data_IF_805111693829
#
_entry.id   IF_805111693829
#
_cell.length_a   1.000
_cell.length_b   1.000
_cell.length_c   1.000
_cell.angle_alpha   90.00
_cell.angle_beta   90.00
_cell.angle_gamma   90.00
#
_symmetry.space_group_name_H-M   'P 1'
#
loop_
_entity.id
_entity.type
_entity.pdbx_description
1 polymer ?
#
# COMPACT_ATOMS: atom_id res chain seq x y z
N UNK A 1 -3.12 -15.43 38.99
CA UNK A 1 -3.60 -13.93 38.52
C UNK A 1 -2.81 -13.22 37.69
N UNK A 2 -2.81 -13.63 36.46
CA UNK A 2 -1.75 -13.01 35.42
C UNK A 2 -3.17 -11.91 34.77
N UNK A 3 -2.85 -10.80 34.76
CA UNK A 3 -3.39 -9.62 34.08
C UNK A 3 -3.02 -9.60 32.65
N UNK A 4 -3.72 -10.17 31.96
CA UNK A 4 -3.37 -10.48 30.73
C UNK A 4 -3.48 -9.00 30.13
N UNK A 5 -2.73 -7.92 30.24
CA UNK A 5 -2.41 -6.88 29.27
C UNK A 5 -2.82 -7.03 27.88
N UNK A 6 -4.33 -6.54 27.22
CA UNK A 6 -4.54 -6.46 25.77
C UNK A 6 -3.12 -5.56 25.10
N UNK A 7 -3.00 -6.12 24.20
CA UNK A 7 -2.68 -5.37 22.93
C UNK A 7 -2.65 -4.30 22.87
N UNK A 8 -1.81 -3.20 22.44
CA UNK A 8 -2.49 -1.72 22.43
C UNK A 8 -2.90 -2.15 21.07
N UNK A 9 -4.25 -0.89 21.21
CA UNK A 9 -4.79 -0.57 19.94
C UNK A 9 -4.13 -0.22 18.39
N UNK A 10 -3.84 -0.84 17.23
CA UNK A 10 -3.13 -0.39 16.79
C UNK A 10 -2.97 1.11 16.57
N UNK A 11 -1.91 2.01 15.88
CA UNK A 11 -2.19 3.31 15.20
C UNK A 11 -3.38 3.80 14.54
N UNK A 12 -3.55 2.89 13.44
CA UNK A 12 -4.53 3.15 12.44
C UNK A 12 -6.05 2.71 12.90
N UNK A 13 -5.90 2.25 14.00
CA UNK A 13 -7.72 1.95 14.86
C UNK A 13 -7.78 3.15 16.11
N UNK A 14 -6.67 3.51 16.54
CA UNK A 14 -7.03 4.99 17.08
C UNK A 14 -7.81 6.33 16.87
N UNK A 15 -8.48 6.87 18.16
CA UNK A 15 -9.27 7.94 17.49
C UNK A 15 -7.91 9.07 17.15
N UNK A 16 -8.13 9.93 16.56
CA UNK A 16 -7.51 11.25 16.69
C UNK A 16 -7.85 12.52 17.06
N UNK A 17 -7.89 12.63 18.64
CA UNK A 17 -7.99 13.85 19.87
C UNK A 17 -8.36 15.23 18.86
N UNK A 18 -7.57 15.67 17.92
CA UNK A 18 -8.05 16.81 16.98
C UNK A 18 -9.37 16.48 16.75
N UNK A 19 -10.03 15.73 15.85
CA UNK A 19 -11.09 15.40 15.22
C UNK A 19 -12.22 15.16 16.39
N UNK A 20 -12.26 14.55 17.74
CA UNK A 20 -12.80 13.56 18.72
C UNK A 20 -14.65 14.30 18.44
N UNK A 21 -14.90 15.48 17.80
CA UNK A 21 -15.80 16.59 17.61
C UNK A 21 -16.19 16.65 16.30
N UNK A 22 -15.56 15.91 15.40
CA UNK A 22 -15.61 16.66 13.83
C UNK A 22 -16.85 16.87 13.29
N UNK A 23 -18.40 16.09 13.69
CA UNK A 23 -19.55 16.08 13.10
C UNK A 23 -20.13 16.77 13.60
N UNK A 24 -19.95 17.66 14.32
CA UNK A 24 -20.20 18.91 15.39
C UNK A 24 -19.53 20.31 14.63
N UNK A 25 -19.12 20.00 14.25
CA UNK A 25 -17.80 21.24 13.54
C UNK A 25 -18.47 21.88 12.36
N UNK A 26 -17.91 23.49 11.80
CA UNK A 26 -18.51 23.91 10.72
C UNK A 26 -17.60 23.41 9.67
N UNK A 27 -18.29 23.50 8.44
CA UNK A 27 -17.24 22.59 7.67
C UNK A 27 -16.02 23.21 7.08
N UNK A 28 -15.65 24.38 7.37
CA UNK A 28 -14.42 25.09 7.10
C UNK A 28 -13.60 24.18 7.75
N UNK A 29 -13.93 24.16 9.14
CA UNK A 29 -13.05 24.06 10.07
C UNK A 29 -13.13 22.78 10.21
N UNK A 30 -13.58 21.31 9.78
CA UNK A 30 -13.71 20.37 9.16
C UNK A 30 -12.74 20.05 8.12
N UNK A 31 -12.82 21.17 6.70
CA UNK A 31 -11.72 20.94 5.97
C UNK A 31 -10.37 21.55 6.69
N UNK A 32 -10.56 22.29 7.04
CA UNK A 32 -8.79 22.94 7.97
C UNK A 32 -8.36 21.82 8.44
N UNK A 33 -9.03 21.05 9.72
CA UNK A 33 -8.38 19.63 9.85
C UNK A 33 -7.97 18.71 9.28
N UNK A 34 -8.74 18.02 8.37
CA UNK A 34 -8.10 17.59 7.16
C UNK A 34 -6.70 17.55 7.08
N UNK A 35 -6.97 19.31 6.33
CA UNK A 35 -5.69 19.62 5.78
C UNK A 35 -4.27 19.44 6.80
N UNK A 36 -4.78 19.73 7.67
CA UNK A 36 -3.39 19.93 8.63
C UNK A 36 -3.02 18.74 9.06
N UNK A 37 -3.86 17.44 9.09
CA UNK A 37 -3.13 16.16 9.06
C UNK A 37 -2.56 15.89 8.38
N UNK A 38 -3.14 16.41 6.79
CA UNK A 38 -2.11 15.67 5.52
C UNK A 38 -1.09 16.48 5.45
N UNK A 39 -1.14 17.45 6.34
CA UNK A 39 0.74 18.41 5.99
C UNK A 39 1.65 17.25 6.64
N UNK A 40 1.26 16.12 7.57
CA UNK A 40 1.86 15.45 8.88
C UNK A 40 2.17 14.64 7.89
N UNK A 41 1.96 14.05 6.72
CA UNK A 41 2.52 13.18 5.96
C UNK A 41 4.06 12.84 5.13
N UNK A 42 4.03 13.97 4.70
CA UNK A 42 5.15 14.63 4.22
C UNK A 42 6.83 13.90 4.89
N UNK A 43 6.40 15.09 6.17
CA UNK A 43 7.35 14.65 7.31
C UNK A 43 7.57 13.30 7.64
N UNK A 44 6.11 13.00 7.73
CA UNK A 44 6.73 11.02 8.31
C UNK A 44 7.16 9.84 7.10
N UNK A 45 6.85 10.18 5.84
CA UNK A 45 7.51 10.09 4.79
C UNK A 45 9.25 10.29 4.73
N UNK A 46 9.46 11.62 5.11
CA UNK A 46 10.75 11.99 5.57
C UNK A 46 11.72 11.01 6.52
N UNK A 47 11.39 10.58 7.30
CA UNK A 47 11.84 9.71 8.57
C UNK A 47 11.62 8.40 7.92
N UNK A 48 11.25 7.63 6.80
CA UNK A 48 11.53 6.24 6.84
C UNK A 48 12.18 6.09 5.66
N UNK A 49 13.07 7.51 4.79
CA UNK A 49 13.48 7.58 3.17
C UNK A 49 14.74 6.50 3.37
N UNK A 50 15.83 6.49 4.75
CA UNK A 50 16.36 5.04 4.66
C UNK A 50 15.69 3.87 4.32
N UNK A 51 14.80 3.43 4.64
CA UNK A 51 14.49 2.12 4.63
C UNK A 51 13.54 2.26 2.65
N UNK A 52 13.44 3.20 2.15
CA UNK A 52 12.62 3.20 0.86
C UNK A 52 14.31 3.52 0.22
N UNK A 53 15.19 3.96 0.56
CA UNK A 53 16.52 4.13 -0.43
C UNK A 53 17.05 1.94 -0.74
N UNK A 54 16.46 1.71 0.71
CA UNK A 54 17.26 0.24 0.46
C UNK A 54 15.81 -1.04 0.06
N UNK A 55 14.41 -0.41 -0.19
CA UNK A 55 13.90 -0.91 -1.03
C UNK A 55 13.75 -0.29 -2.95
N UNK A 56 14.32 0.59 -3.03
CA UNK A 56 14.73 1.28 -4.02
C UNK A 56 16.05 0.21 -5.04
N UNK A 57 16.87 0.49 -4.13
CA UNK A 57 18.08 -0.52 -4.16
C UNK A 57 17.46 -1.94 -4.55
N UNK A 58 16.82 -2.74 -4.23
CA UNK A 58 16.74 -3.95 -4.20
C UNK A 58 15.76 -3.94 -5.16
N UNK A 59 14.75 -3.15 -5.45
CA UNK A 59 14.05 -3.17 -7.15
C UNK A 59 14.74 -2.75 -8.26
N UNK A 60 15.94 -1.70 -8.12
CA UNK A 60 16.76 -1.38 -8.92
C UNK A 60 17.20 -2.73 -9.62
N UNK A 61 18.14 -3.47 -7.91
CA UNK A 61 19.09 -4.98 -8.82
C UNK A 61 18.23 -5.64 -9.41
N UNK A 62 16.90 -6.01 -9.18
CA UNK A 62 15.88 -6.92 -9.43
C UNK A 62 15.36 -6.74 -10.76
N UNK A 63 15.01 -5.22 -11.76
CA UNK A 63 14.89 -5.07 -12.62
C UNK A 63 16.53 -5.20 -13.47
N UNK A 64 17.05 -4.61 -13.41
CA UNK A 64 18.93 -5.34 -14.06
C UNK A 64 19.15 -6.54 -14.56
N UNK A 65 18.22 -7.57 -13.33
CA UNK A 65 18.75 -8.95 -13.52
C UNK A 65 17.26 -9.33 -14.55
N UNK A 66 16.25 -8.70 -15.22
CA UNK A 66 15.16 -9.10 -16.02
C UNK A 66 14.08 -9.59 -15.02
N UNK A 67 14.33 -9.19 -13.82
CA UNK A 67 13.23 -9.20 -12.65
C UNK A 67 12.04 -8.53 -13.16
N UNK A 68 11.08 -8.14 -12.21
CA UNK A 68 9.89 -7.63 -12.24
C UNK A 68 9.44 -6.80 -10.89
N UNK A 69 8.74 -6.00 -10.82
CA UNK A 69 8.26 -5.34 -9.64
C UNK A 69 6.44 -5.69 -9.22
N UNK A 70 6.47 -5.97 -8.54
CA UNK A 70 4.80 -6.58 -7.78
C UNK A 70 4.20 -5.74 -6.71
N UNK A 71 3.46 -4.85 -6.90
CA UNK A 71 2.17 -4.34 -6.04
C UNK A 71 1.08 -5.35 -5.83
N UNK A 72 0.99 -5.45 -4.27
CA UNK A 72 0.28 -6.72 -3.73
C UNK A 72 -0.99 -6.14 -2.32
N UNK A 73 -2.06 -5.90 -2.86
CA UNK A 73 -2.63 -5.65 -1.96
C UNK A 73 -4.20 -5.07 -1.80
N UNK A 74 -5.02 -4.98 -1.09
CA UNK A 74 -6.53 -4.78 -0.99
C UNK A 74 -6.76 -3.57 -0.57
N UNK A 75 -7.85 -3.22 -1.39
CA UNK A 75 -8.74 -2.02 -0.65
C UNK A 75 -7.93 -0.63 -0.95
N UNK A 76 -8.03 0.51 -0.81
CA UNK A 76 -7.19 1.08 -1.07
C UNK A 76 -5.83 1.14 -1.39
N UNK A 77 -5.23 0.40 -0.45
CA UNK A 77 -3.66 -0.07 -0.71
C UNK A 77 -3.24 -0.94 -2.01
N UNK A 78 -3.82 -1.97 -2.85
CA UNK A 78 -4.57 -2.55 -3.72
C UNK A 78 -4.93 -1.50 -5.24
N UNK A 79 -5.57 -0.23 -4.90
CA UNK A 79 -5.75 0.40 -5.67
C UNK A 79 -4.57 1.36 -5.84
N UNK A 80 -3.88 2.12 -5.08
CA UNK A 80 -2.93 2.89 -5.10
C UNK A 80 -1.82 1.78 -6.12
N UNK A 81 -1.42 0.83 -5.94
CA UNK A 81 -0.69 -0.33 -5.95
C UNK A 81 -1.22 -0.01 -8.30
N UNK A 82 -2.26 -0.45 -8.20
CA UNK A 82 -2.70 -0.71 -9.76
C UNK A 82 -2.73 0.58 -10.49
N UNK A 83 -3.03 1.77 -9.84
CA UNK A 83 -2.42 3.34 -10.12
C UNK A 83 -1.21 3.33 -10.75
N UNK A 84 -0.13 3.17 -9.56
CA UNK A 84 1.09 3.59 -9.98
C UNK A 84 1.76 2.54 -11.21
N UNK A 85 1.27 1.30 -11.32
CA UNK A 85 1.48 0.20 -12.14
C UNK A 85 1.16 0.68 -13.89
N UNK A 86 -0.20 1.18 -13.34
CA UNK A 86 -0.68 1.53 -14.97
C UNK A 86 0.15 3.22 -15.46
N UNK A 87 0.63 4.03 -14.81
CA UNK A 87 1.71 4.72 -15.01
C UNK A 87 2.75 4.82 -15.73
N UNK A 88 3.05 3.24 -15.22
CA UNK A 88 4.88 2.99 -15.43
C UNK A 88 4.80 3.18 -17.08
N UNK A 89 4.22 2.01 -17.74
CA UNK A 89 4.13 2.23 -19.74
C UNK A 89 3.86 3.66 -20.31
N UNK A 90 3.11 4.66 -19.97
CA UNK A 90 3.36 5.83 -20.79
C UNK A 90 4.16 6.70 -20.53
N UNK A 91 4.65 6.37 -18.98
CA UNK A 91 5.85 7.83 -18.58
C UNK A 91 6.99 7.12 -18.95
N UNK A 92 7.44 5.78 -18.55
CA UNK A 92 8.94 5.33 -18.76
C UNK A 92 9.00 4.94 -20.14
N UNK A 93 8.06 4.30 -20.86
CA UNK A 93 8.14 3.40 -22.29
C UNK A 93 8.26 2.09 -22.19
N UNK A 94 8.09 1.39 -20.88
CA UNK A 94 8.52 -0.21 -20.28
C UNK A 94 7.46 -0.85 -20.84
N UNK A 95 7.53 -2.05 -20.69
CA UNK A 95 6.35 -3.21 -20.66
C UNK A 95 5.56 -2.97 -19.75
N UNK A 96 4.57 -3.69 -19.92
CA UNK A 96 3.07 -3.27 -18.50
C UNK A 96 3.36 -4.57 -17.82
N UNK A 97 4.87 -5.78 -18.27
CA UNK A 97 5.01 -6.76 -17.25
C UNK A 97 6.07 -6.29 -16.32
N UNK A 98 6.24 -5.01 -16.45
CA UNK A 98 7.50 -4.83 -15.65
C UNK A 98 7.35 -4.48 -13.93
N UNK A 99 6.00 -3.52 -14.17
CA UNK A 99 5.60 -3.19 -12.83
C UNK A 99 4.16 -3.82 -12.99
N UNK A 100 3.93 -4.54 -11.99
CA UNK A 100 2.60 -4.88 -12.03
C UNK A 100 1.84 -4.71 -10.98
N UNK A 101 0.61 -4.79 -10.66
CA UNK A 101 -0.08 -4.90 -8.95
C UNK A 101 -1.39 -6.05 -9.42
N UNK A 102 -1.48 -6.50 -8.28
CA UNK A 102 -2.19 -7.48 -7.58
C UNK A 102 -3.36 -6.96 -6.78
N UNK A 103 -4.51 -6.90 -6.98
CA UNK A 103 -5.74 -6.28 -6.18
C UNK A 103 -6.67 -8.10 -5.89
N UNK A 104 -6.41 -7.52 -4.56
CA UNK A 104 -7.84 -8.85 -4.26
C UNK A 104 -8.78 -8.40 -4.67
N UNK A 105 -9.23 -9.46 -4.58
CA UNK A 105 -10.71 -9.65 -5.47
C UNK A 105 -10.56 -9.23 -7.32
N UNK A 106 -9.72 -8.98 -7.42
CA UNK A 106 -9.44 -8.68 -8.98
C UNK A 106 -9.95 -7.58 -9.31
N UNK A 107 -9.31 -6.93 -10.50
CA UNK A 107 -9.83 -5.81 -11.22
C UNK A 107 -11.05 -5.44 -11.00
N UNK A 108 -11.81 -6.28 -10.44
CA UNK A 108 -13.28 -5.42 -10.20
C UNK A 108 -13.54 -4.67 -8.68
N UNK A 109 -12.23 -4.95 -8.19
CA UNK A 109 -12.08 -4.33 -6.79
C UNK A 109 -11.74 -2.83 -6.78
N UNK A 110 -10.99 -2.42 -8.15
CA UNK A 110 -11.07 -1.54 -8.66
C UNK A 110 -11.81 -0.33 -8.27
N UNK A 111 -12.90 -0.56 -8.82
CA UNK A 111 -13.98 0.20 -9.15
C UNK A 111 -15.69 -0.40 -8.22
N UNK A 112 -15.31 -1.60 -7.94
CA UNK A 112 -16.50 -1.30 -6.41
C UNK A 112 -15.59 -2.77 -5.48
N UNK A 113 -16.62 -1.88 -4.18
CA UNK A 113 -15.62 -3.18 -2.87
C UNK A 113 -15.97 -4.17 -2.96
N UNK A 114 -15.41 -5.34 -3.03
CA UNK A 114 -15.42 -6.95 -2.84
C UNK A 114 -15.65 -7.40 -1.47
N UNK A 115 -16.44 -7.64 -0.86
CA UNK A 115 -16.40 -8.32 0.32
C UNK A 115 -15.69 -10.13 0.05
N UNK A 116 -15.05 -10.20 0.98
CA UNK A 116 -13.94 -11.50 0.75
C UNK A 116 -12.69 -11.79 0.29
N UNK A 117 -12.01 -11.09 -0.18
CA UNK A 117 -10.70 -11.03 -0.30
C UNK A 117 -9.25 -10.97 0.45
N UNK A 118 -9.48 -10.23 1.69
CA UNK A 118 -8.65 -10.00 2.61
C UNK A 118 -8.32 -11.10 3.70
N UNK A 119 -9.42 -12.22 3.87
CA UNK A 119 -9.41 -13.24 4.54
C UNK A 119 -8.84 -14.38 3.72
N UNK A 120 -8.77 -14.75 2.85
CA UNK A 120 -7.88 -15.53 2.01
C UNK A 120 -6.36 -15.92 1.98
N UNK A 121 -5.52 -16.36 2.93
CA UNK A 121 -4.30 -16.55 2.58
C UNK A 121 -3.34 -16.44 1.73
N UNK A 122 -4.08 -17.74 0.98
CA UNK A 122 -3.63 -18.05 -0.14
C UNK A 122 -3.91 -17.49 -1.50
N UNK A 123 -4.89 -16.40 -1.83
CA UNK A 123 -4.96 -16.00 -2.50
C UNK A 123 -3.86 -15.37 -3.41
N UNK A 124 -3.30 -14.61 -2.17
CA UNK A 124 -2.09 -13.58 -3.15
C UNK A 124 -0.82 -14.49 -3.51
N UNK A 125 -0.36 -15.78 -3.21
CA UNK A 125 0.46 -17.16 -3.29
C UNK A 125 -0.53 -17.32 -4.96
N UNK A 126 -1.54 -17.58 -5.03
CA UNK A 126 -2.14 -18.05 -6.07
C UNK A 126 -2.29 -17.14 -7.57
N UNK A 127 -2.02 -15.85 -7.13
CA UNK A 127 -2.15 -14.87 -7.97
C UNK A 127 -0.47 -14.33 -8.14
N UNK A 128 0.39 -14.68 -7.46
CA UNK A 128 1.89 -14.35 -8.29
C UNK A 128 2.34 -15.73 -8.61
N UNK A 129 1.81 -16.86 -8.91
CA UNK A 129 2.29 -18.03 -8.98
C UNK A 129 1.32 -17.83 -10.66
N UNK A 130 0.25 -17.26 -10.80
CA UNK A 130 -0.16 -17.17 -12.03
C UNK A 130 0.17 -16.41 -12.93
N UNK A 131 1.17 -15.46 -12.61
CA UNK A 131 2.06 -14.47 -13.18
C UNK A 131 3.38 -14.81 -13.14
N UNK A 132 3.73 -16.08 -12.76
CA UNK A 132 5.10 -16.71 -12.91
C UNK A 132 6.21 -15.90 -12.18
N UNK A 133 5.23 -16.06 -10.89
CA UNK A 133 6.69 -14.58 -10.11
C UNK A 133 7.49 -15.90 -9.81
N UNK A 134 8.70 -15.33 -9.78
CA UNK A 134 10.25 -16.20 -9.35
C UNK A 134 10.86 -14.99 -8.30
N UNK A 135 11.44 -15.83 -7.30
CA UNK A 135 12.49 -14.93 -7.06
C UNK A 135 13.80 -14.75 -7.76
N UNK A 136 14.26 -13.58 -7.31
CA UNK A 136 15.55 -12.61 -8.02
C UNK A 136 16.46 -13.45 -6.49
N UNK A 137 17.30 -13.83 -7.14
CA UNK A 137 18.28 -14.46 -5.95
C UNK A 137 19.41 -12.82 -5.46
N UNK A 138 18.84 -12.62 -4.25
CA UNK A 138 20.01 -11.69 -3.80
C UNK A 138 20.47 -11.47 -2.53
N UNK A 139 21.66 -11.19 -2.51
CA UNK A 139 22.86 -11.56 -1.36
C UNK A 139 23.22 -10.43 -1.19
N UNK A 140 23.08 -9.22 0.11
CA UNK A 140 23.40 -8.18 0.49
C UNK A 140 24.71 -7.98 1.25
#
# INVERSE_FOLDING_TARGET
MNSETADPIPITEQENLNTANLSSLPLREVLRLMNDEDTLVAPAVGLVLPEVVEAVEGVVNAINQGGRLFYIGTGTSGRLGVLDAAECPPTFGVSPDLVQAIIAGGYEACYRAVEASEDDADAGERDLKARNFTTVSYTH
#
